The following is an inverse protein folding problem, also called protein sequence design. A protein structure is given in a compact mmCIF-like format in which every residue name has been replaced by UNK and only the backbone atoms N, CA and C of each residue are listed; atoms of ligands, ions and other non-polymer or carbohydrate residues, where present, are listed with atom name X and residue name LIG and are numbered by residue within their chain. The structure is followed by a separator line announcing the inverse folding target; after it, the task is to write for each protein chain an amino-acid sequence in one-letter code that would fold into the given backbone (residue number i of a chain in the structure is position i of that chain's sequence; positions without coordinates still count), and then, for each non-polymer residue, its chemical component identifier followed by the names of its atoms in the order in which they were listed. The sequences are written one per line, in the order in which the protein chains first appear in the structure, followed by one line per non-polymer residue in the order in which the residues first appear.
data_IF_210789192813
#
_entry.id   IF_210789192813
#
_cell.length_a   1.000
_cell.length_b   1.000
_cell.length_c   1.000
_cell.angle_alpha   90.00
_cell.angle_beta   90.00
_cell.angle_gamma   90.00
#
_symmetry.space_group_name_H-M   'P 1'
#
loop_
_entity.id
_entity.type
_entity.pdbx_description
1 polymer ?
#
# COMPACT_ATOMS: atom_id res chain seq x y z
N UNK A 1 37.62 29.60 -34.88
CA UNK A 1 38.28 28.74 -34.28
C UNK A 1 38.11 28.27 -32.88
N UNK A 2 37.80 26.60 -33.21
CA UNK A 2 37.34 25.83 -32.62
C UNK A 2 38.16 25.79 -31.04
N UNK A 3 37.63 25.34 -30.00
CA UNK A 3 37.67 24.12 -29.03
C UNK A 3 36.59 23.89 -27.63
N UNK A 4 35.55 23.21 -27.83
CA UNK A 4 35.37 22.58 -26.63
C UNK A 4 36.27 21.76 -25.88
N UNK A 5 36.14 21.73 -24.23
CA UNK A 5 35.95 20.39 -23.64
C UNK A 5 35.44 21.00 -22.26
N UNK A 6 34.84 19.69 -21.81
CA UNK A 6 33.96 18.54 -21.86
C UNK A 6 33.22 18.17 -20.62
N UNK A 7 32.41 17.42 -20.69
CA UNK A 7 31.13 17.22 -19.45
C UNK A 7 32.32 16.58 -18.94
N UNK A 8 31.56 17.42 -17.17
CA UNK A 8 32.54 16.45 -15.80
C UNK A 8 31.12 16.44 -15.48
N UNK A 9 30.14 15.22 -15.97
CA UNK A 9 29.49 14.18 -15.18
C UNK A 9 30.14 13.77 -14.53
N UNK A 10 29.60 14.07 -12.87
CA UNK A 10 30.05 14.09 -11.40
C UNK A 10 28.87 12.70 -11.54
N UNK A 11 28.75 11.61 -11.86
CA UNK A 11 28.62 10.87 -11.21
C UNK A 11 29.20 10.14 -10.18
N UNK A 12 29.07 10.61 -9.22
CA UNK A 12 29.65 10.08 -7.51
C UNK A 12 28.91 9.92 -6.42
N UNK A 13 27.68 9.71 -6.10
CA UNK A 13 27.52 8.67 -4.68
C UNK A 13 26.61 7.23 -5.10
N UNK A 14 27.55 6.41 -5.74
CA UNK A 14 26.56 5.36 -5.74
C UNK A 14 26.59 4.63 -4.25
N UNK A 15 25.93 5.67 -3.39
CA UNK A 15 25.27 4.80 -2.39
C UNK A 15 24.05 4.19 -3.06
N UNK A 16 23.20 3.10 -3.20
CA UNK A 16 22.70 2.67 -3.54
C UNK A 16 21.05 3.24 -3.21
N UNK A 17 20.35 3.95 -3.97
CA UNK A 17 18.95 4.44 -3.58
C UNK A 17 18.55 2.88 -3.71
N UNK A 18 18.14 2.45 -2.38
CA UNK A 18 17.39 1.66 -2.73
C UNK A 18 16.04 1.98 -3.46
N UNK A 19 15.41 1.62 -4.47
CA UNK A 19 14.24 1.98 -5.14
C UNK A 19 13.19 1.31 -3.73
N UNK A 20 12.49 2.33 -3.31
CA UNK A 20 11.55 1.95 -2.47
C UNK A 20 10.33 1.46 -3.18
N UNK A 21 10.19 1.67 -4.11
CA UNK A 21 8.80 1.27 -4.94
C UNK A 21 8.04 2.04 -5.02
N UNK A 22 8.47 3.55 -4.59
CA UNK A 22 7.24 4.41 -4.16
C UNK A 22 6.72 4.29 -2.59
N UNK A 23 7.02 3.57 -1.57
CA UNK A 23 6.51 3.25 -0.34
C UNK A 23 6.37 4.55 0.51
N UNK A 24 7.82 5.70 0.27
CA UNK A 24 7.89 6.68 0.91
C UNK A 24 6.74 7.53 0.50
N UNK A 25 6.59 7.75 -0.77
CA UNK A 25 5.74 8.91 -1.57
C UNK A 25 4.39 8.50 -1.06
N UNK A 26 4.29 6.97 -1.09
CA UNK A 26 2.62 6.60 -0.97
C UNK A 26 2.15 7.12 0.55
N UNK A 27 3.31 6.53 1.46
CA UNK A 27 3.07 6.90 2.99
C UNK A 27 2.97 8.70 3.00
N UNK A 28 4.02 9.57 2.20
CA UNK A 28 4.08 11.19 2.40
C UNK A 28 2.17 11.75 2.06
N UNK A 29 1.44 10.51 0.96
CA UNK A 29 0.29 10.90 0.62
C UNK A 29 -0.65 10.65 0.88
N UNK A 30 -0.29 9.36 1.66
CA UNK A 30 -1.71 9.09 3.35
C UNK A 30 -1.51 10.19 4.17
N UNK A 31 -0.10 10.26 4.56
CA UNK A 31 -0.18 11.48 5.53
C UNK A 31 -0.82 12.41 5.44
N UNK A 32 -0.69 13.16 4.42
CA UNK A 32 -1.50 14.46 3.95
C UNK A 32 -2.68 14.42 3.68
N UNK A 33 -3.69 13.32 3.51
CA UNK A 33 -4.89 13.06 3.14
C UNK A 33 -5.70 13.14 4.48
N UNK A 34 -4.51 12.78 5.55
CA UNK A 34 -4.95 12.61 7.38
C UNK A 34 -4.84 13.88 8.35
N UNK A 35 -4.06 14.93 7.28
CA UNK A 35 -3.72 16.20 7.77
C UNK A 35 -4.84 17.34 7.08
N UNK A 36 -4.79 16.74 6.00
CA UNK A 36 -6.35 17.60 5.40
C UNK A 36 -7.93 17.85 5.27
N UNK A 37 -8.11 16.31 5.58
CA UNK A 37 -9.30 15.74 5.67
C UNK A 37 -9.67 15.05 7.45
N UNK A 38 -10.00 16.11 8.25
CA UNK A 38 -10.04 15.40 9.82
C UNK A 38 -11.35 14.89 9.80
N UNK A 39 -10.84 13.29 10.47
CA UNK A 39 -12.22 12.92 10.65
C UNK A 39 -13.62 12.99 11.42
N UNK A 40 -14.51 13.62 10.87
CA UNK A 40 -15.85 14.16 11.13
C UNK A 40 -16.77 14.50 10.24
N UNK A 41 -17.89 14.53 10.53
CA UNK A 41 -18.97 15.43 9.80
C UNK A 41 -18.66 16.25 8.73
N UNK A 42 -18.64 16.16 7.44
CA UNK A 42 -18.52 17.13 6.40
C UNK A 42 -17.30 17.11 5.66
N UNK A 43 -16.21 16.08 6.32
CA UNK A 43 -15.41 15.41 5.40
C UNK A 43 -14.48 13.93 5.44
N UNK A 44 -15.34 13.34 6.20
CA UNK A 44 -15.12 11.93 6.47
C UNK A 44 -14.77 11.35 4.76
N UNK A 45 -15.66 11.47 4.29
CA UNK A 45 -15.85 10.56 3.05
C UNK A 45 -14.50 11.40 2.17
N UNK A 46 -14.06 12.37 1.96
CA UNK A 46 -12.64 13.33 1.38
C UNK A 46 -11.92 12.46 2.29
N UNK A 47 -11.62 12.24 3.33
CA UNK A 47 -10.46 11.57 3.69
C UNK A 47 -10.41 10.02 3.01
N UNK A 48 -10.70 9.18 2.97
CA UNK A 48 -11.21 8.05 2.37
C UNK A 48 -11.05 8.15 1.48
N UNK A 49 -11.55 8.99 0.45
CA UNK A 49 -11.53 9.27 -1.26
C UNK A 49 -9.94 9.59 -1.30
N UNK A 50 -9.04 10.73 -0.71
CA UNK A 50 -7.85 10.78 -0.45
C UNK A 50 -6.60 9.80 -0.64
N UNK A 51 -7.45 8.82 0.11
CA UNK A 51 -6.28 7.64 0.56
C UNK A 51 -6.90 6.93 -0.52
N UNK A 52 -7.72 6.46 -0.63
CA UNK A 52 -8.06 5.84 -1.78
C UNK A 52 -7.50 5.30 -3.01
N UNK A 53 -7.92 7.11 -3.75
CA UNK A 53 -6.70 7.52 -4.29
C UNK A 53 -5.42 7.67 -4.77
N UNK A 54 -4.77 7.54 -3.31
CA UNK A 54 -3.41 7.19 -3.01
C UNK A 54 -3.09 6.13 -3.37
N UNK A 55 -3.75 4.92 -2.98
CA UNK A 55 -3.37 3.80 -3.12
C UNK A 55 -3.59 3.51 -4.24
N UNK A 56 -4.60 3.67 -5.00
CA UNK A 56 -4.53 3.20 -6.89
C UNK A 56 -3.48 4.05 -7.36
N UNK A 57 -3.43 5.36 -7.03
CA UNK A 57 -1.81 6.17 -7.71
C UNK A 57 -0.74 5.25 -7.90
N UNK A 58 0.10 4.96 -6.77
CA UNK A 58 0.56 3.94 -6.29
C UNK A 58 0.89 2.93 -6.65
N UNK A 59 -0.51 2.33 -6.69
CA UNK A 59 -0.46 0.85 -7.14
C UNK A 59 0.19 -0.49 -5.93
N UNK A 60 0.09 -1.04 -6.71
CA UNK A 60 0.92 -2.75 -5.95
C UNK A 60 2.07 -2.65 -5.59
N UNK A 61 3.19 -2.09 -6.43
CA UNK A 61 4.66 -1.81 -6.57
C UNK A 61 4.46 -1.47 -4.72
N UNK A 62 4.01 0.10 -4.47
CA UNK A 62 4.15 0.56 -3.46
C UNK A 62 3.57 -0.23 -2.08
N UNK A 63 2.36 -0.77 -2.39
CA UNK A 63 1.15 -1.24 -1.58
C UNK A 63 1.39 -2.68 -0.79
N UNK A 64 2.73 -3.55 -2.03
CA UNK A 64 2.77 -4.62 -1.67
C UNK A 64 1.95 -6.18 -1.98
N UNK A 65 2.13 -7.36 -1.54
CA UNK A 65 1.26 -8.20 -1.71
C UNK A 65 -0.07 -8.19 -1.04
N UNK A 66 -0.44 -6.91 -0.17
CA UNK A 66 -1.61 -6.65 0.14
C UNK A 66 -2.80 -6.07 -0.61
N UNK A 67 -2.20 -5.63 -1.61
CA UNK A 67 -2.77 -4.62 -2.78
C UNK A 67 -4.55 -4.74 -2.83
N UNK A 68 -5.12 -5.99 -3.04
CA UNK A 68 -6.77 -6.33 -3.21
C UNK A 68 -7.30 -6.00 -1.68
N UNK A 69 -6.52 -6.43 -0.93
CA UNK A 69 -7.36 -6.24 0.41
C UNK A 69 -7.23 -4.93 1.04
N UNK A 70 -6.49 -4.00 0.81
CA UNK A 70 -6.08 -2.60 0.89
C UNK A 70 -6.99 -1.92 0.22
N UNK A 71 -7.59 -2.50 -0.97
CA UNK A 71 -8.39 -1.88 -1.87
C UNK A 71 -10.23 -2.28 -1.81
N UNK A 72 -10.19 -3.27 -0.61
CA UNK A 72 -11.21 -3.95 0.07
C UNK A 72 -11.26 -2.93 1.35
N UNK A 73 -10.41 -2.98 2.39
CA UNK A 73 -10.47 -1.57 3.53
C UNK A 73 -10.70 -0.30 3.00
N UNK A 74 -10.32 0.24 1.35
CA UNK A 74 -10.63 1.40 1.31
C UNK A 74 -12.37 1.77 0.69
N UNK A 75 -12.80 0.26 0.03
CA UNK A 75 -14.22 0.57 -0.02
C UNK A 75 -14.82 0.67 0.90
N UNK A 76 -14.82 -0.53 2.07
CA UNK A 76 -15.69 0.03 3.19
C UNK A 76 -15.58 1.01 3.97
N UNK A 77 -14.59 1.89 4.09
CA UNK A 77 -13.69 2.91 4.36
C UNK A 77 -14.74 4.06 4.12
N UNK A 78 -14.80 3.75 2.38
CA UNK A 78 -15.31 5.29 1.79
C UNK A 78 -16.92 5.09 2.63
N UNK A 79 -17.86 3.85 2.56
CA UNK A 79 -18.86 4.18 2.87
C UNK A 79 -18.97 4.12 4.24
N UNK A 80 -18.34 4.14 4.96
CA UNK A 80 -18.22 4.86 6.65
C UNK A 80 -18.36 5.72 6.25
N UNK A 81 -16.81 6.65 5.79
CA UNK A 81 -17.26 8.08 5.69
C UNK A 81 -18.61 8.94 5.02
N UNK A 82 -19.43 8.20 4.08
CA UNK A 82 -20.43 8.39 3.28
C UNK A 82 -21.55 8.87 4.88
N UNK A 83 -21.48 7.49 5.66
CA UNK A 83 -22.53 7.23 6.34
C UNK A 83 -22.20 8.30 8.28
N UNK A 84 -20.95 8.62 7.91
CA UNK A 84 -20.60 9.51 9.42
C UNK A 84 -20.76 10.82 8.34
N UNK A 85 -20.81 11.30 7.58
CA UNK A 85 -20.86 12.77 6.57
C UNK A 85 -22.41 12.87 6.04
N UNK A 86 -23.30 11.80 6.31
CA UNK A 86 -24.72 11.82 6.14
C UNK A 86 -25.39 12.11 7.86
N UNK A 87 -24.68 11.72 8.92
CA UNK A 87 -25.29 11.71 9.97
C UNK A 87 -25.77 10.29 10.08
N UNK A 88 -25.56 9.15 9.39
CA UNK A 88 -26.28 7.89 10.10
C UNK A 88 -25.33 6.66 10.69
N UNK A 89 -23.84 7.15 10.68
CA UNK A 89 -22.65 6.76 12.04
C UNK A 89 -22.22 7.82 13.00
N UNK A 90 -22.40 8.17 14.00
CA UNK A 90 -21.29 9.19 14.96
C UNK A 90 -19.51 8.52 14.80
N UNK A 91 -18.74 9.31 14.57
CA UNK A 91 -17.17 9.41 14.51
C UNK A 91 -17.10 8.05 15.76
N UNK A 92 -17.67 8.31 17.21
CA UNK A 92 -17.16 7.09 17.97
C UNK A 92 -17.58 5.21 17.60
N UNK A 93 -18.86 5.71 16.41
CA UNK A 93 -19.22 4.34 16.10
C UNK A 93 -18.38 3.71 14.70
N UNK A 94 -18.14 5.02 13.92
CA UNK A 94 -17.70 4.70 12.58
C UNK A 94 -16.46 4.64 12.44
N UNK A 95 -15.16 4.97 14.20
CA UNK A 95 -13.78 4.32 14.40
C UNK A 95 -14.40 2.82 14.91
N UNK A 96 -15.28 1.87 15.64
CA UNK A 96 -15.26 0.67 15.81
C UNK A 96 -15.66 -0.09 14.65
N UNK A 97 -16.45 0.48 13.06
CA UNK A 97 -16.86 0.11 12.37
C UNK A 97 -15.16 -0.54 11.26
N UNK A 98 -14.51 0.98 11.34
CA UNK A 98 -13.06 0.93 10.90
C UNK A 98 -12.08 0.19 11.62
N UNK A 99 -12.26 -0.30 12.71
CA UNK A 99 -11.56 -0.99 13.43
C UNK A 99 -12.12 -2.92 12.85
N UNK A 100 -12.75 -2.88 13.05
CA UNK A 100 -13.65 -4.05 13.05
C UNK A 100 -12.83 -4.35 10.94
N UNK A 101 -13.39 -3.51 10.44
CA UNK A 101 -12.77 -3.84 8.85
C UNK A 101 -11.68 -3.93 8.86
N UNK A 102 -10.94 -3.35 9.61
CA UNK A 102 -9.11 -3.51 9.00
C UNK A 102 -8.33 -5.06 10.28
N UNK A 103 -8.99 -5.17 10.64
CA UNK A 103 -9.18 -6.42 11.88
C UNK A 103 -9.46 -7.70 11.00
N UNK A 104 -10.55 -7.86 10.36
CA UNK A 104 -11.09 -8.70 9.04
C UNK A 104 -10.24 -8.92 8.02
N UNK A 105 -9.83 -7.74 7.67
CA UNK A 105 -8.82 -7.42 6.45
C UNK A 105 -7.84 -8.63 6.95
N UNK A 106 -6.88 -8.27 8.21
CA UNK A 106 -6.09 -8.56 8.91
C UNK A 106 -6.08 -10.21 8.74
N UNK A 107 -7.09 -10.18 9.60
CA UNK A 107 -7.31 -12.20 9.59
C UNK A 107 -7.19 -12.72 8.24
N UNK A 108 -7.97 -12.10 7.06
CA UNK A 108 -7.79 -12.71 6.20
C UNK A 108 -6.17 -12.43 5.66
N UNK A 109 -5.54 -11.85 5.23
CA UNK A 109 -3.97 -11.93 5.09
C UNK A 109 -3.33 -12.93 5.73
N UNK A 110 -3.21 -13.22 6.73
CA UNK A 110 -3.00 -14.50 8.14
C UNK A 110 -3.39 -15.73 7.25
N UNK A 111 -4.88 -15.83 6.69
CA UNK A 111 -5.20 -17.28 6.48
C UNK A 111 -4.80 -17.10 4.94
N UNK A 112 -4.71 -16.24 4.23
CA UNK A 112 -3.91 -16.49 2.88
C UNK A 112 -2.39 -16.93 3.22
N UNK A 113 -1.55 -15.70 3.67
CA UNK A 113 -0.36 -16.88 4.13
C UNK A 113 -0.17 -18.08 4.60
N UNK A 114 -0.83 -18.58 5.57
CA UNK A 114 -0.78 -19.92 5.99
C UNK A 114 -1.52 -21.29 5.15
N UNK A 115 -2.21 -20.75 3.90
CA UNK A 115 -2.50 -21.80 2.77
C UNK A 115 -1.69 -21.55 1.77
N UNK A 116 -1.08 -20.68 1.31
CA UNK A 116 0.67 -20.86 0.09
C UNK A 116 0.83 -22.24 0.92
N UNK A 117 1.28 -23.43 -0.64
CA UNK A 117 2.10 -24.57 -0.37
C UNK A 117 3.07 -23.87 -0.07
N UNK A 118 4.17 -24.45 0.48
CA UNK A 118 5.65 -24.19 0.27
C UNK A 118 5.33 -25.27 -1.14
N UNK A 119 5.97 -24.14 -2.21
CA UNK A 119 6.60 -24.87 -3.78
C UNK A 119 7.78 -25.49 -3.45
N UNK A 120 7.84 -26.36 -2.69
CA UNK A 120 9.56 -27.37 -2.44
C UNK A 120 9.55 -27.45 -3.63
N UNK A 121 10.71 -26.82 -4.58
CA UNK A 121 11.15 -27.41 -5.75
C UNK A 121 11.76 -28.45 -5.59
N UNK A 122 11.77 -29.20 -6.87
CA UNK A 122 12.17 -30.88 -6.64
C UNK A 122 13.55 -30.71 -6.13
N UNK A 123 14.00 -31.54 -5.27
CA UNK A 123 15.11 -31.80 -4.99
C UNK A 123 15.87 -32.62 -5.73
N UNK A 124 16.60 -32.02 -6.58
CA UNK A 124 17.40 -32.67 -7.91
C UNK A 124 18.50 -33.43 -7.25
N UNK A 125 18.12 -34.80 -6.37
CA UNK A 125 19.59 -35.53 -5.86
C UNK A 125 18.82 -36.63 -6.69
N UNK A 126 20.24 -37.34 -7.68
CA UNK A 126 21.12 -38.37 -7.59
C UNK A 126 20.74 -39.46 -8.45
N UNK A 127 20.98 -39.66 -9.74
CA UNK A 127 21.46 -41.21 -10.66
C UNK A 127 22.58 -41.19 -10.90
N UNK A 128 23.27 -41.87 -9.89
CA UNK A 128 24.82 -42.56 -10.60
C UNK A 128 24.65 -42.70 -12.19
N UNK A 129 25.89 -42.75 -12.76
CA UNK A 129 26.52 -43.19 -13.87
C UNK A 129 26.49 -44.71 -14.07
N UNK A 130 26.11 -45.54 -14.89
CA UNK A 130 26.19 -46.91 -15.29
C UNK A 130 27.45 -47.02 -15.78
N UNK A 131 28.30 -48.57 -15.34
CA UNK A 131 29.35 -48.96 -15.85
C UNK A 131 28.63 -50.69 -16.26
#
# INVERSE_FOLDING_TARGET
MRRLPALAFLCALSAGCADDQGKGDLHAAVSRCFATYPFRKGTAYDRFNCIADAHLHYGPNALGPQYDLISQIDTASLRIGLDVDAGTLSVPEAEKELHWVTTKAQNQAIQRSNSQPVTTAPRMDDKRPAS
#
